data_IF_105441721455
#
_entry.id   IF_105441721455
#
_cell.length_a   1.000
_cell.length_b   1.000
_cell.length_c   1.000
_cell.angle_alpha   90.00
_cell.angle_beta   90.00
_cell.angle_gamma   90.00
#
_symmetry.space_group_name_H-M   'P 1'
#
loop_
_entity.id
_entity.type
_entity.pdbx_description
1 polymer ?
#
# COMPACT_ATOMS: atom_id res chain seq x y z
N UNK A 1 -50.44 -14.72 -30.82
CA UNK A 1 -49.19 -14.83 -29.42
C UNK A 1 -48.24 -15.66 -29.66
N UNK A 2 -46.93 -15.39 -28.83
CA UNK A 2 -45.66 -16.47 -29.28
C UNK A 2 -44.45 -16.02 -30.11
N UNK A 3 -44.31 -14.58 -30.02
CA UNK A 3 -42.69 -14.00 -30.54
C UNK A 3 -41.97 -13.26 -29.60
N UNK A 4 -42.76 -12.20 -29.01
CA UNK A 4 -42.43 -11.20 -28.33
C UNK A 4 -41.62 -11.50 -27.06
N UNK A 5 -42.21 -12.49 -26.89
CA UNK A 5 -41.88 -13.14 -24.55
C UNK A 5 -41.09 -13.70 -25.22
N UNK A 6 -40.71 -14.57 -25.92
CA UNK A 6 -39.17 -15.20 -26.02
C UNK A 6 -37.91 -14.57 -26.23
N UNK A 7 -37.70 -13.62 -26.61
CA UNK A 7 -36.63 -12.07 -27.37
C UNK A 7 -36.65 -11.64 -25.88
N UNK A 8 -37.50 -11.22 -25.07
CA UNK A 8 -37.38 -10.73 -23.86
C UNK A 8 -36.99 -11.27 -21.93
N UNK A 9 -36.50 -12.52 -22.52
CA UNK A 9 -36.29 -13.82 -21.39
C UNK A 9 -35.14 -14.05 -21.40
N UNK A 10 -34.68 -14.22 -23.04
CA UNK A 10 -33.22 -14.63 -23.31
C UNK A 10 -32.62 -13.31 -23.28
N UNK A 11 -32.91 -12.03 -23.02
CA UNK A 11 -31.95 -10.78 -23.07
C UNK A 11 -31.52 -10.62 -21.70
N UNK A 12 -32.60 -11.13 -20.65
CA UNK A 12 -32.57 -10.95 -18.73
C UNK A 12 -31.50 -11.73 -19.00
N UNK A 13 -31.43 -13.16 -19.09
CA UNK A 13 -30.51 -14.38 -18.83
C UNK A 13 -28.88 -13.85 -18.80
N UNK A 14 -28.50 -13.47 -19.95
CA UNK A 14 -27.27 -13.28 -20.30
C UNK A 14 -26.56 -11.68 -19.38
N UNK A 15 -27.90 -10.91 -18.57
CA UNK A 15 -27.08 -9.97 -17.68
C UNK A 15 -26.48 -10.29 -17.07
N UNK A 16 -27.43 -11.41 -16.01
CA UNK A 16 -27.42 -12.24 -14.87
C UNK A 16 -25.78 -12.71 -14.49
N UNK A 17 -25.27 -13.63 -15.73
CA UNK A 17 -24.54 -14.29 -15.96
C UNK A 17 -22.88 -13.08 -15.42
N UNK A 18 -23.11 -12.08 -16.44
CA UNK A 18 -22.37 -11.19 -16.63
C UNK A 18 -21.11 -10.62 -15.44
N UNK A 19 -22.71 -10.19 -14.58
CA UNK A 19 -22.19 -9.79 -13.34
C UNK A 19 -21.59 -10.59 -12.34
N UNK A 20 -21.91 -11.89 -12.26
CA UNK A 20 -21.33 -13.15 -11.71
C UNK A 20 -19.71 -13.37 -11.73
N UNK A 21 -20.11 -13.50 -13.09
CA UNK A 21 -18.35 -13.54 -13.63
C UNK A 21 -17.30 -12.48 -13.23
N UNK A 22 -18.04 -11.15 -13.26
CA UNK A 22 -17.47 -9.97 -12.83
C UNK A 22 -16.69 -9.93 -11.14
N UNK A 23 -18.01 -10.45 -10.72
CA UNK A 23 -17.59 -10.43 -8.89
C UNK A 23 -16.70 -11.61 -8.84
N UNK A 24 -16.75 -12.43 -9.30
CA UNK A 24 -15.69 -13.88 -9.16
C UNK A 24 -14.04 -13.29 -8.94
N UNK A 25 -13.60 -12.20 -10.23
CA UNK A 25 -12.59 -11.67 -10.16
C UNK A 25 -12.41 -10.18 -9.44
N UNK A 26 -13.29 -10.26 -8.35
CA UNK A 26 -13.59 -8.95 -7.54
C UNK A 26 -12.44 -9.32 -6.31
N UNK A 27 -12.71 -10.54 -5.82
CA UNK A 27 -11.46 -10.76 -4.69
C UNK A 27 -9.86 -11.10 -4.92
N UNK A 28 -9.71 -11.59 -6.21
CA UNK A 28 -8.46 -11.94 -6.74
C UNK A 28 -7.84 -10.39 -7.33
N UNK A 29 -8.53 -9.35 -7.85
CA UNK A 29 -8.18 -8.11 -7.91
C UNK A 29 -7.57 -7.64 -7.01
N UNK A 30 -8.63 -7.46 -5.79
CA UNK A 30 -8.28 -7.22 -4.44
C UNK A 30 -6.96 -7.29 -3.58
N UNK A 31 -6.96 -9.13 -3.60
CA UNK A 31 -5.49 -9.22 -3.35
C UNK A 31 -4.22 -9.45 -4.35
N UNK A 32 -4.28 -8.44 -5.36
CA UNK A 32 -3.44 -8.14 -6.25
C UNK A 32 -3.06 -6.87 -5.54
N UNK A 33 -4.02 -6.15 -5.15
CA UNK A 33 -3.82 -4.60 -5.12
C UNK A 33 -3.68 -4.52 -3.29
N UNK A 34 -3.68 -5.58 -2.78
CA UNK A 34 -3.00 -5.59 -0.89
C UNK A 34 -1.63 -6.20 -1.55
N UNK A 35 -1.14 -6.93 -2.07
CA UNK A 35 0.10 -7.13 -2.60
C UNK A 35 0.63 -6.11 -3.27
N UNK A 36 0.19 -5.42 -4.23
CA UNK A 36 1.33 -4.09 -4.58
C UNK A 36 0.94 -3.07 -3.72
N UNK A 37 0.57 -2.77 -2.62
CA UNK A 37 1.02 -2.00 -1.93
C UNK A 37 1.85 -2.59 -0.66
N UNK A 38 1.52 -3.82 -0.08
CA UNK A 38 2.56 -3.82 0.69
C UNK A 38 4.26 -3.98 0.08
N UNK A 39 4.14 -4.12 -0.93
CA UNK A 39 5.57 -4.10 -1.75
C UNK A 39 5.88 -2.52 -2.27
N UNK A 40 4.94 -1.60 -2.27
CA UNK A 40 5.39 -0.32 -2.67
C UNK A 40 5.53 0.33 -1.24
N UNK A 41 4.86 -0.25 0.18
CA UNK A 41 5.02 0.29 1.38
C UNK A 41 6.47 -0.32 2.05
N UNK A 42 6.84 -1.34 1.66
CA UNK A 42 8.06 -2.16 2.00
C UNK A 42 9.40 -1.40 1.64
N UNK A 43 8.95 -1.00 0.28
CA UNK A 43 10.07 -0.01 -0.41
C UNK A 43 10.10 1.16 -0.07
N UNK A 44 8.97 2.07 0.58
CA UNK A 44 9.08 3.02 1.14
C UNK A 44 9.29 2.97 2.57
N UNK A 45 9.39 2.22 3.52
CA UNK A 45 9.63 2.37 4.77
C UNK A 45 11.49 1.52 4.62
N UNK A 46 11.75 1.26 3.60
CA UNK A 46 13.33 0.37 3.35
C UNK A 46 13.73 2.17 3.29
N UNK A 47 13.37 2.93 1.86
CA UNK A 47 14.18 4.14 1.57
C UNK A 47 14.37 4.87 2.61
N UNK A 48 13.11 4.94 3.29
CA UNK A 48 13.38 5.83 4.64
C UNK A 48 14.28 5.53 5.72
N UNK A 49 14.18 3.93 5.93
CA UNK A 49 15.42 3.93 6.85
C UNK A 49 16.73 3.96 6.52
N UNK A 50 17.37 3.88 4.78
CA UNK A 50 18.17 4.16 4.36
C UNK A 50 18.83 5.32 3.97
N UNK A 51 18.02 6.46 3.88
CA UNK A 51 18.53 7.67 3.74
C UNK A 51 18.52 8.02 5.45
N UNK A 52 17.70 7.76 6.00
CA UNK A 52 18.15 7.81 7.74
C UNK A 52 19.63 7.98 8.04
N UNK A 53 19.74 6.37 7.56
CA UNK A 53 20.98 5.65 8.20
C UNK A 53 22.29 6.48 7.21
N UNK A 54 22.06 6.88 6.11
CA UNK A 54 23.19 7.99 4.92
C UNK A 54 23.32 8.74 6.23
N UNK A 55 22.01 9.52 6.59
CA UNK A 55 22.50 10.52 6.74
C UNK A 55 23.04 10.48 8.25
N UNK A 56 22.70 9.60 8.87
CA UNK A 56 23.55 9.42 10.31
C UNK A 56 25.19 9.66 10.02
N UNK A 57 25.74 8.66 8.89
CA UNK A 57 26.75 7.83 8.65
C UNK A 57 27.49 9.78 8.07
N UNK A 58 27.53 10.18 7.20
CA UNK A 58 27.87 11.20 6.44
C UNK A 58 27.86 12.73 7.75
N UNK A 59 26.48 12.65 8.18
CA UNK A 59 27.03 13.35 9.99
C UNK A 59 28.34 13.05 10.77
N UNK A 60 28.26 11.61 10.82
CA UNK A 60 29.73 11.52 12.01
C UNK A 60 30.69 11.72 10.77
N UNK A 61 30.80 11.40 9.72
CA UNK A 61 31.88 11.92 8.41
C UNK A 61 32.22 13.17 8.83
N UNK A 62 31.40 13.89 8.47
CA UNK A 62 31.56 15.26 8.77
C UNK A 62 32.13 15.61 9.98
N UNK A 63 31.31 15.09 11.35
CA UNK A 63 31.98 15.61 12.75
C UNK A 63 33.56 15.22 12.96
N UNK A 64 33.69 14.20 11.97
CA UNK A 64 35.48 13.92 12.41
C UNK A 64 36.58 14.80 11.72
N UNK A 65 35.93 14.74 10.39
CA UNK A 65 37.03 15.33 9.78
C UNK A 65 36.60 17.35 9.13
N UNK A 66 35.98 18.00 10.04
CA UNK A 66 35.90 19.12 9.64
C UNK A 66 35.62 20.70 10.82
N UNK A 67 35.87 21.33 11.02
CA UNK A 67 36.16 22.54 11.51
C UNK A 67 34.61 23.23 12.03
N UNK A 68 34.34 24.04 13.06
CA UNK A 68 33.30 24.89 13.58
C UNK A 68 32.23 25.08 12.56
N UNK A 69 32.24 25.30 11.48
CA UNK A 69 31.39 25.61 10.28
C UNK A 69 30.77 24.53 9.93
N UNK A 70 31.11 23.15 9.87
CA UNK A 70 30.20 21.55 9.63
C UNK A 70 29.23 21.20 10.78
N UNK A 71 29.62 21.53 12.07
CA UNK A 71 28.99 21.62 13.04
C UNK A 71 27.24 21.60 12.97
N UNK A 72 27.02 22.99 12.11
CA UNK A 72 25.75 22.57 12.24
C UNK A 72 25.02 22.47 11.36
N UNK A 73 25.99 21.76 10.11
CA UNK A 73 25.49 20.66 9.18
C UNK A 73 25.40 19.42 9.13
N UNK A 74 26.20 18.81 10.03
CA UNK A 74 26.11 17.61 10.92
C UNK A 74 25.02 17.47 12.06
N UNK A 75 24.83 18.68 12.60
CA UNK A 75 23.84 18.49 13.54
C UNK A 75 22.31 18.97 12.81
N UNK A 76 21.82 19.77 11.70
CA UNK A 76 20.90 19.35 10.75
C UNK A 76 20.54 18.08 9.73
N UNK A 77 22.19 17.28 9.33
CA UNK A 77 21.73 15.69 9.16
C UNK A 77 21.25 15.17 10.31
N UNK A 78 21.85 14.65 11.35
CA UNK A 78 21.36 13.93 12.45
C UNK A 78 19.76 14.34 13.04
N UNK A 79 19.17 15.66 12.92
CA UNK A 79 17.72 16.01 13.10
C UNK A 79 16.89 15.85 11.77
N UNK A 80 17.74 15.42 10.45
CA UNK A 80 17.02 15.06 9.47
C UNK A 80 17.19 13.52 9.62
N UNK A 81 17.92 13.07 9.55
CA UNK A 81 18.33 11.49 9.85
C UNK A 81 16.91 10.99 10.99
N UNK A 82 16.67 11.42 12.10
CA UNK A 82 15.66 11.59 12.76
C UNK A 82 14.30 11.32 12.40
N UNK A 83 13.85 12.27 11.69
CA UNK A 83 12.54 12.84 11.09
C UNK A 83 12.39 12.07 9.67
N UNK A 84 13.40 11.11 9.28
CA UNK A 84 13.15 10.04 8.13
C UNK A 84 12.68 8.79 8.96
N UNK A 85 13.48 8.26 10.67
CA UNK A 85 13.06 7.34 11.09
C UNK A 85 11.93 7.54 11.88
N UNK A 86 11.16 8.53 12.08
CA UNK A 86 10.07 8.26 12.56
C UNK A 86 8.72 8.43 11.74
N UNK A 87 9.52 9.11 10.52
CA UNK A 87 8.20 8.73 9.40
C UNK A 87 8.32 7.19 8.94
N UNK A 88 9.70 6.56 8.88
CA UNK A 88 9.74 5.24 8.42
C UNK A 88 9.11 4.22 9.45
N UNK A 89 8.96 4.60 11.16
CA UNK A 89 8.28 4.27 11.85
C UNK A 89 6.71 4.31 11.62
N UNK A 90 6.30 5.48 11.79
CA UNK A 90 4.92 5.99 11.03
C UNK A 90 4.52 5.27 10.12
N UNK A 91 5.09 5.02 8.88
CA UNK A 91 4.68 4.25 7.51
C UNK A 91 4.83 2.80 7.82
N UNK A 92 5.38 2.13 8.47
CA UNK A 92 5.28 0.95 9.43
C UNK A 92 4.06 0.16 9.65
N UNK A 93 3.78 1.28 10.91
CA UNK A 93 2.31 1.18 11.49
C UNK A 93 1.72 1.26 10.60
N UNK A 94 1.21 2.14 9.75
CA UNK A 94 0.03 2.72 8.92
C UNK A 94 -0.23 1.92 7.61
N UNK A 95 1.05 0.96 7.56
CA UNK A 95 1.31 -0.06 6.18
C UNK A 95 0.49 -1.39 7.07
N UNK A 96 1.02 -2.00 8.01
CA UNK A 96 0.13 -2.72 9.35
C UNK A 96 -1.21 -2.49 9.39
N UNK A 97 -1.73 -1.47 9.37
CA UNK A 97 -3.14 -0.92 9.94
C UNK A 97 -3.67 -1.42 8.41
N UNK A 98 -3.47 -0.62 7.46
CA UNK A 98 -3.98 -1.14 6.11
C UNK A 98 -3.85 -2.55 5.42
N UNK A 99 -3.00 -3.50 6.02
CA UNK A 99 -2.45 -4.46 5.80
C UNK A 99 -4.11 -5.56 6.16
N UNK A 100 -3.91 -4.90 7.56
CA UNK A 100 -5.31 -5.55 8.50
C UNK A 100 -6.74 -5.13 7.95
N UNK A 101 -6.80 -4.12 7.09
CA UNK A 101 -8.02 -3.14 6.95
C UNK A 101 -8.58 -4.09 5.52
N UNK A 102 -7.18 -4.21 4.63
CA UNK A 102 -7.39 -4.99 3.38
C UNK A 102 -7.44 -6.47 3.49
N UNK A 103 -7.51 -7.02 4.81
CA UNK A 103 -7.71 -8.37 4.89
C UNK A 103 -9.49 -8.39 5.57
N UNK A 104 -10.08 -8.10 6.35
CA UNK A 104 -11.35 -7.60 6.67
C UNK A 104 -12.01 -7.13 5.47
N UNK A 105 -11.66 -6.18 4.63
CA UNK A 105 -12.30 -5.84 3.16
C UNK A 105 -12.24 -7.09 2.22
N UNK A 106 -11.59 -8.02 2.19
CA UNK A 106 -11.42 -9.00 1.06
C UNK A 106 -11.90 -10.18 1.88
N UNK A 107 -12.03 -10.16 3.50
CA UNK A 107 -13.02 -10.89 3.72
C UNK A 107 -14.50 -10.57 3.82
N UNK A 108 -14.97 -9.85 4.17
CA UNK A 108 -16.29 -8.79 3.86
C UNK A 108 -16.82 -9.31 2.35
N UNK A 109 -16.22 -9.04 1.13
CA UNK A 109 -16.48 -8.92 -0.10
C UNK A 109 -16.81 -10.15 -0.45
N UNK A 110 -15.65 -11.10 0.31
CA UNK A 110 -15.96 -12.97 -0.47
C UNK A 110 -17.11 -13.78 0.60
N UNK A 111 -17.61 -13.25 1.69
CA UNK A 111 -18.53 -13.10 2.39
C UNK A 111 -19.71 -12.90 1.95
N UNK A 112 -20.08 -11.67 1.09
CA UNK A 112 -21.45 -11.06 0.19
C UNK A 112 -21.37 -12.21 -0.96
N UNK A 113 -20.08 -12.18 -1.33
CA UNK A 113 -20.11 -12.99 -3.19
C UNK A 113 -20.50 -14.35 -2.90
N UNK A 114 -20.16 -15.08 -2.03
CA UNK A 114 -20.86 -16.46 -1.45
C UNK A 114 -22.50 -16.73 -1.67
N UNK A 115 -23.11 -15.53 -1.32
CA UNK A 115 -24.37 -15.61 -1.18
C UNK A 115 -25.12 -14.97 -2.61
#
# INVERSE_FOLDING_TARGET
MNKAILISVVGFVFSVNVLASECAMLVAELQAMKKANNTIHASLISNHQMFSTTMESYSEALSETAGRAHKTVSENMISSANSFRERGLKAQKMSKKLDIASDDLIHRVSKCLKN
#
